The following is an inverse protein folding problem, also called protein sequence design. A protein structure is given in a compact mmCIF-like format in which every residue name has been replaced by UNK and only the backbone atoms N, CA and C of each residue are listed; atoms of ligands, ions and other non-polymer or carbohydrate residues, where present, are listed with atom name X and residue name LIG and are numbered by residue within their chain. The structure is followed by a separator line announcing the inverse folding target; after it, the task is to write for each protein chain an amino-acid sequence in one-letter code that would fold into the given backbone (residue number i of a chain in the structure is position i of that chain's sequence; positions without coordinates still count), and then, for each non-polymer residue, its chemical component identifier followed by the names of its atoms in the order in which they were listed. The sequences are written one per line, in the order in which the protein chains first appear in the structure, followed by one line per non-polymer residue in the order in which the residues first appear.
data_IF_689972359888
#
_entry.id   IF_689972359888
#
_cell.length_a   1.000
_cell.length_b   1.000
_cell.length_c   1.000
_cell.angle_alpha   90.00
_cell.angle_beta   90.00
_cell.angle_gamma   90.00
#
_symmetry.space_group_name_H-M   'P 1'
#
loop_
_entity.id
_entity.type
_entity.pdbx_description
1 polymer ?
#
# COMPACT_ATOMS: atom_id res chain seq x y z
N UNK A 1 -1.44 -18.55 -1.06
CA UNK A 1 -1.09 -18.83 1.26
C UNK A 1 -0.64 -17.63 0.93
N UNK A 2 0.81 -17.35 0.73
CA UNK A 2 2.06 -16.86 1.04
C UNK A 2 1.37 -15.26 1.21
N UNK A 3 1.09 -14.39 0.44
CA UNK A 3 0.48 -13.13 0.13
C UNK A 3 -0.67 -12.73 0.47
N UNK A 4 -2.03 -14.00 1.22
CA UNK A 4 -2.94 -13.88 1.79
C UNK A 4 -2.50 -14.17 3.11
N UNK A 5 -1.92 -14.63 3.89
CA UNK A 5 -1.42 -14.39 5.09
C UNK A 5 -1.15 -13.37 5.30
N UNK A 6 0.04 -12.54 4.56
CA UNK A 6 0.67 -11.30 4.49
C UNK A 6 -0.34 -9.81 4.56
N UNK A 7 -1.40 -10.41 3.89
CA UNK A 7 -2.70 -9.26 3.76
C UNK A 7 -3.44 -9.38 5.20
N UNK A 8 -3.58 -10.36 5.70
CA UNK A 8 -4.65 -10.62 7.07
C UNK A 8 -3.52 -10.14 7.80
N UNK A 9 -2.07 -9.91 8.28
CA UNK A 9 -1.58 -9.91 9.18
C UNK A 9 -1.52 -8.40 8.78
N UNK A 10 -1.05 -7.60 8.05
CA UNK A 10 -1.04 -5.67 7.56
C UNK A 10 -2.65 -5.72 7.86
N UNK A 11 -3.64 -6.34 7.68
CA UNK A 11 -5.01 -6.35 7.75
C UNK A 11 -5.48 -5.67 10.14
N UNK A 12 -4.49 -6.82 10.42
CA UNK A 12 -4.62 -7.08 11.65
C UNK A 12 -4.11 -5.90 12.77
N UNK A 13 -2.77 -5.49 11.79
CA UNK A 13 -1.88 -4.45 12.49
C UNK A 13 -2.66 -3.26 12.21
N UNK A 14 -3.16 -2.98 10.86
CA UNK A 14 -3.44 -1.72 10.65
C UNK A 14 -4.89 -1.22 11.53
N UNK A 15 -5.57 -2.10 11.54
CA UNK A 15 -6.96 -2.25 12.15
C UNK A 15 -6.56 -1.94 13.46
N UNK A 16 -5.42 -2.37 14.50
CA UNK A 16 -4.85 -1.87 15.74
C UNK A 16 -4.70 -0.36 15.71
N UNK A 17 -3.97 0.05 14.42
CA UNK A 17 -3.12 1.29 14.78
C UNK A 17 -3.84 2.88 14.24
N UNK A 18 -4.63 1.95 13.21
CA UNK A 18 -5.12 3.29 12.69
C UNK A 18 -6.33 3.33 13.17
N UNK A 19 -7.04 4.33 13.77
CA UNK A 19 -7.98 5.27 14.79
C UNK A 19 -8.19 6.72 14.43
N UNK A 20 -9.17 7.13 14.59
CA UNK A 20 -9.20 8.93 14.47
C UNK A 20 -8.41 9.21 15.20
N UNK A 21 -8.47 9.05 16.41
CA UNK A 21 -6.92 9.70 17.46
C UNK A 21 -5.65 9.17 17.09
N UNK A 22 -5.55 8.63 16.08
CA UNK A 22 -3.93 7.72 15.66
C UNK A 22 -3.92 7.63 14.40
N UNK A 23 -4.50 8.70 13.30
CA UNK A 23 -4.33 8.01 11.39
C UNK A 23 -2.99 8.14 11.40
N UNK A 24 -2.68 7.13 10.49
CA UNK A 24 -1.31 6.39 10.03
C UNK A 24 -1.16 6.80 8.22
N UNK A 25 -0.13 7.26 8.05
CA UNK A 25 0.03 7.53 7.03
C UNK A 25 1.61 5.88 6.45
N UNK A 26 1.20 5.41 5.72
CA UNK A 26 1.94 4.56 5.12
C UNK A 26 2.72 5.34 3.52
N UNK A 27 4.10 5.48 3.39
CA UNK A 27 4.80 5.82 2.76
C UNK A 27 5.58 4.58 1.78
N UNK A 28 5.47 4.97 0.50
CA UNK A 28 5.43 3.54 -0.50
C UNK A 28 6.54 4.38 -1.33
N UNK A 29 7.66 4.19 -1.03
CA UNK A 29 8.87 4.90 -2.36
C UNK A 29 8.81 3.81 -3.58
N UNK A 30 9.61 4.86 -5.12
CA UNK A 30 9.93 3.28 -5.97
C UNK A 30 8.68 2.48 -6.32
N UNK A 31 7.75 2.96 -6.00
CA UNK A 31 6.18 1.88 -6.39
C UNK A 31 6.42 1.26 -8.04
N UNK A 32 7.23 1.97 -9.15
CA UNK A 32 7.23 1.47 -10.34
C UNK A 32 7.88 -0.08 -10.32
N UNK A 33 8.57 -0.05 -9.07
CA UNK A 33 9.77 -1.84 -9.60
C UNK A 33 7.99 -2.80 -8.51
N UNK A 34 7.40 -2.33 -7.76
CA UNK A 34 6.50 -3.04 -7.36
C UNK A 34 6.13 -3.94 -8.22
N UNK A 35 5.71 -5.79 -7.64
CA UNK A 35 5.46 -6.76 -8.56
C UNK A 35 3.56 -6.45 -8.23
N UNK A 36 2.91 -7.30 -9.11
CA UNK A 36 1.31 -7.14 -9.37
C UNK A 36 0.69 -7.40 -8.00
N UNK A 37 1.17 -8.51 -6.98
CA UNK A 37 0.78 -9.16 -6.19
C UNK A 37 0.95 -7.60 -4.69
N UNK A 38 2.24 -6.95 -4.56
CA UNK A 38 2.58 -5.85 -3.96
C UNK A 38 1.17 -4.74 -4.07
N UNK A 39 1.18 -4.78 -5.31
CA UNK A 39 -0.10 -2.92 -6.00
C UNK A 39 -1.21 -4.07 -5.51
N UNK A 40 -1.58 -4.95 -5.56
CA UNK A 40 -3.18 -5.71 -5.19
C UNK A 40 -3.00 -5.59 -3.58
N UNK A 41 -1.85 -5.82 -2.67
CA UNK A 41 -1.76 -5.78 -1.44
C UNK A 41 -2.50 -4.55 -1.22
N UNK A 42 -1.61 -3.31 -1.23
CA UNK A 42 -1.94 -2.19 -1.68
C UNK A 42 -3.20 -1.58 -1.77
N UNK A 43 -3.74 -2.16 -2.77
CA UNK A 43 -5.26 -1.95 -3.08
C UNK A 43 -6.26 -2.67 -1.86
N UNK A 44 -5.89 -3.67 -1.50
CA UNK A 44 -7.18 -4.48 -0.72
C UNK A 44 -6.65 -3.90 0.95
N UNK A 45 -5.43 -2.76 1.03
CA UNK A 45 -5.56 -2.53 2.46
C UNK A 45 -6.36 -1.01 2.25
N UNK A 46 -6.13 -0.31 0.75
CA UNK A 46 -7.01 0.99 0.98
C UNK A 46 -8.39 0.99 0.52
N UNK A 47 -8.61 -0.24 0.56
CA UNK A 47 -10.16 -0.51 0.12
C UNK A 47 -10.95 -0.88 1.11
N UNK A 48 -9.82 -1.11 2.06
CA UNK A 48 -10.53 -2.08 3.79
C UNK A 48 -11.54 -1.01 4.60
N UNK A 49 -12.53 -1.22 4.56
CA UNK A 49 -13.38 -0.41 5.22
C UNK A 49 -13.26 -0.85 7.16
N UNK A 50 -12.39 -1.83 7.38
CA UNK A 50 -12.02 -2.01 8.60
C UNK A 50 -11.09 -0.75 8.90
N UNK A 51 -10.29 -0.83 8.27
CA UNK A 51 -8.98 0.39 8.24
C UNK A 51 -9.38 1.71 7.97
N UNK A 52 -9.76 2.08 8.91
CA UNK A 52 -10.24 4.02 9.23
C UNK A 52 -8.99 4.69 9.98
N UNK A 53 -8.95 5.88 9.07
CA UNK A 53 -7.78 6.93 9.64
C UNK A 53 -6.87 6.19 8.71
N UNK A 54 -6.75 5.35 7.66
CA UNK A 54 -5.12 5.11 7.02
C UNK A 54 -5.00 5.69 5.31
N UNK A 55 -3.85 6.53 5.37
CA UNK A 55 -3.35 7.11 3.72
C UNK A 55 -2.24 6.33 3.55
N UNK A 56 -2.37 5.68 2.29
CA UNK A 56 -1.54 5.37 1.16
C UNK A 56 -0.94 6.29 0.62
N UNK A 57 0.54 6.65 0.26
CA UNK A 57 1.06 7.71 -0.42
C UNK A 57 2.49 6.70 -0.97
N UNK A 58 2.41 6.77 -2.25
CA UNK A 58 2.37 5.83 -3.31
C UNK A 58 4.18 7.00 -4.14
N UNK A 59 5.06 7.08 -4.03
CA UNK A 59 6.06 7.92 -5.00
C UNK A 59 6.32 6.86 -6.29
N UNK A 60 6.24 7.62 -7.40
CA UNK A 60 6.13 7.19 -8.24
C UNK A 60 7.13 8.05 -9.30
N UNK A 61 8.07 7.15 -9.98
CA UNK A 61 8.78 8.12 -11.07
C UNK A 61 8.43 7.42 -12.41
N UNK A 62 8.17 8.18 -13.48
CA UNK A 62 7.77 7.91 -14.74
C UNK A 62 9.10 7.10 -15.32
N UNK A 63 9.88 6.30 -15.62
CA UNK A 63 10.62 5.77 -16.31
C UNK A 63 10.43 6.22 -17.83
N UNK A 64 10.47 7.94 -18.07
CA UNK A 64 10.69 7.92 -19.65
C UNK A 64 12.24 7.95 -19.34
N UNK A 65 12.20 6.58 -19.99
CA UNK A 65 13.56 6.21 -21.03
C UNK A 65 13.02 7.12 -22.19
N UNK A 66 12.84 7.90 -22.77
CA UNK A 66 12.21 9.07 -24.01
C UNK A 66 13.25 8.20 -24.68
N UNK A 67 12.77 7.59 -25.76
CA UNK A 67 13.13 7.52 -27.21
C UNK A 67 14.22 8.53 -27.58
N UNK A 68 15.22 8.26 -27.12
CA UNK A 68 16.76 9.46 -28.38
C UNK A 68 17.19 8.23 -28.92
N UNK A 69 16.99 7.79 -29.94
CA UNK A 69 17.21 7.53 -31.45
C UNK A 69 16.53 6.31 -31.99
#
# INVERSE_FOLDING_TARGET
MASERLAVAFRVVLAEFCCPERPLIILVDDIQWADPSSLDLLAMLANNNDISNLLIVGCFRDDEQAHIN
#
